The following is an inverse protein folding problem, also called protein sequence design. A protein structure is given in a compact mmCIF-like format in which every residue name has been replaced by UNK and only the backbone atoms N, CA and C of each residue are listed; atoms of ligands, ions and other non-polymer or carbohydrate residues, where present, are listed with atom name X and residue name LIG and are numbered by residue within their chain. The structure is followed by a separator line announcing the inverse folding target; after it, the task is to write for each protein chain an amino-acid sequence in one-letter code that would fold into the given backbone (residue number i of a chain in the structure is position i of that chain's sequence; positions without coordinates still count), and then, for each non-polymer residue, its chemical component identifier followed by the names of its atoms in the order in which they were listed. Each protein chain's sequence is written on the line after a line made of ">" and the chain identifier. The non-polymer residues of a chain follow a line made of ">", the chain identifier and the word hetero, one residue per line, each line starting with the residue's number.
data_IF_461653914463
#
_entry.id   IF_461653914463
#
_cell.length_a   1.000
_cell.length_b   1.000
_cell.length_c   1.000
_cell.angle_alpha   90.00
_cell.angle_beta   90.00
_cell.angle_gamma   90.00
#
_symmetry.space_group_name_H-M   'P 1'
#
loop_
_entity.id
_entity.type
_entity.pdbx_description
1 polymer ?
#
# COMPACT_ATOMS: atom_id res chain seq x y z
N UNK A 1 -25.97 -22.48 1.03
CA UNK A 1 -24.44 -23.77 0.80
C UNK A 1 -23.71 -22.67 1.79
N UNK A 2 -22.70 -22.78 2.12
CA UNK A 2 -21.09 -22.84 3.07
C UNK A 2 -19.80 -23.09 2.12
N UNK A 3 -18.91 -22.37 2.53
CA UNK A 3 -17.36 -22.87 1.93
C UNK A 3 -17.09 -23.81 2.71
N UNK A 4 -16.47 -24.81 2.35
CA UNK A 4 -15.54 -25.25 3.03
C UNK A 4 -14.31 -25.23 4.03
N UNK A 5 -14.57 -24.31 4.33
CA UNK A 5 -13.44 -23.07 5.50
C UNK A 5 -13.79 -21.88 5.57
N UNK A 6 -12.74 -21.77 6.81
CA UNK A 6 -13.18 -20.42 7.98
C UNK A 6 -12.93 -19.27 6.89
N UNK A 7 -13.26 -18.28 7.44
CA UNK A 7 -13.42 -16.87 6.80
C UNK A 7 -11.47 -16.19 6.77
N UNK A 8 -10.80 -17.08 7.86
CA UNK A 8 -9.55 -16.63 7.88
C UNK A 8 -8.38 -17.61 7.48
N UNK A 9 -9.19 -18.58 6.74
CA UNK A 9 -8.00 -20.05 6.39
C UNK A 9 -7.74 -20.11 4.74
N UNK A 10 -7.05 -18.82 5.04
CA UNK A 10 -5.95 -18.60 3.75
C UNK A 10 -5.55 -19.53 2.75
N UNK A 11 -4.96 -20.14 3.73
CA UNK A 11 -4.58 -21.92 2.75
C UNK A 11 -5.59 -22.38 1.84
N UNK A 12 -6.60 -22.56 3.07
CA UNK A 12 -8.14 -23.74 2.09
C UNK A 12 -8.42 -22.86 1.11
N UNK A 13 -9.10 -21.39 1.66
CA UNK A 13 -9.20 -20.70 0.36
C UNK A 13 -8.55 -20.80 -0.80
N UNK A 14 -6.70 -20.78 -0.81
CA UNK A 14 -6.13 -21.19 -2.13
C UNK A 14 -6.58 -22.52 -2.61
N UNK A 15 -6.37 -23.34 -1.69
CA UNK A 15 -6.50 -24.77 -2.37
C UNK A 15 -7.93 -25.05 -3.18
N UNK A 16 -9.07 -24.34 -2.63
CA UNK A 16 -10.49 -24.32 -3.30
C UNK A 16 -10.51 -23.45 -4.14
N UNK A 17 -9.76 -22.26 -4.44
CA UNK A 17 -9.91 -21.23 -5.80
C UNK A 17 -9.14 -21.83 -6.30
N UNK A 18 -8.10 -22.71 -6.38
CA UNK A 18 -7.44 -23.70 -7.55
C UNK A 18 -8.52 -24.90 -8.08
N UNK A 19 -9.08 -25.34 -7.27
CA UNK A 19 -9.90 -26.53 -7.46
C UNK A 19 -11.15 -25.87 -8.47
N UNK A 20 -11.65 -24.53 -8.24
CA UNK A 20 -12.54 -23.91 -8.62
C UNK A 20 -12.79 -23.60 -9.93
N UNK A 21 -11.29 -22.76 -10.09
CA UNK A 21 -10.79 -22.51 -11.85
C UNK A 21 -10.38 -23.68 -12.65
N UNK A 22 -9.85 -24.76 -11.77
CA UNK A 22 -9.94 -26.01 -13.17
C UNK A 22 -11.26 -26.55 -13.35
N UNK A 23 -12.47 -26.37 -12.09
CA UNK A 23 -13.52 -27.35 -12.39
C UNK A 23 -14.82 -26.30 -13.29
N UNK A 24 -14.48 -24.91 -13.51
CA UNK A 24 -14.71 -23.71 -14.17
C UNK A 24 -16.54 -23.74 -13.07
N UNK A 25 -16.50 -23.99 -12.05
CA UNK A 25 -17.65 -24.27 -11.19
C UNK A 25 -18.16 -22.78 -11.04
N UNK A 26 -19.64 -22.37 -11.55
CA UNK A 26 -19.64 -20.78 -11.27
C UNK A 26 -20.50 -20.99 -10.11
N UNK A 27 -21.15 -21.93 -9.53
CA UNK A 27 -21.43 -22.04 -8.19
C UNK A 27 -20.77 -21.92 -6.85
N UNK A 28 -19.41 -22.08 -7.02
CA UNK A 28 -18.44 -21.81 -6.21
C UNK A 28 -18.00 -20.67 -6.25
N UNK A 29 -17.85 -20.12 -7.29
CA UNK A 29 -18.00 -18.32 -7.95
C UNK A 29 -18.61 -18.07 -7.13
N UNK A 30 -19.64 -18.14 -7.24
CA UNK A 30 -20.98 -17.15 -6.87
C UNK A 30 -20.63 -17.13 -5.11
N UNK A 31 -20.35 -18.24 -4.45
CA UNK A 31 -19.76 -18.16 -3.04
C UNK A 31 -18.98 -17.84 -2.55
N UNK A 32 -17.60 -17.91 -3.71
CA UNK A 32 -16.55 -16.39 -3.44
C UNK A 32 -16.69 -15.51 -3.47
N UNK A 33 -17.81 -14.74 -4.23
CA UNK A 33 -17.90 -13.59 -4.61
C UNK A 33 -18.93 -13.02 -3.25
N UNK A 34 -19.17 -13.95 -2.69
CA UNK A 34 -20.26 -13.47 -1.53
C UNK A 34 -19.73 -12.53 -0.39
N UNK A 35 -20.64 -11.58 0.31
CA UNK A 35 -19.73 -10.55 1.17
C UNK A 35 -19.08 -11.44 2.32
N UNK A 36 -19.55 -12.40 2.73
CA UNK A 36 -18.94 -12.91 3.54
C UNK A 36 -17.65 -13.51 3.60
N UNK A 37 -17.37 -13.92 1.97
CA UNK A 37 -15.85 -14.75 1.83
C UNK A 37 -15.34 -13.68 0.42
N UNK A 38 -15.56 -12.36 0.16
CA UNK A 38 -14.79 -11.55 -1.13
C UNK A 38 -13.67 -11.20 -0.38
N UNK A 39 -13.80 -10.61 0.58
CA UNK A 39 -12.75 -10.05 0.98
C UNK A 39 -10.99 -11.54 0.65
N UNK A 40 -11.57 -11.98 1.61
CA UNK A 40 -10.39 -13.05 1.56
C UNK A 40 -10.16 -13.81 0.51
N UNK A 41 -11.28 -13.36 -0.68
CA UNK A 41 -11.06 -14.07 -2.03
C UNK A 41 -10.17 -13.31 -2.63
N UNK A 42 -10.52 -11.83 -2.61
CA UNK A 42 -9.49 -10.44 -3.22
C UNK A 42 -8.10 -11.10 -2.61
N UNK A 43 -7.86 -11.11 -1.59
CA UNK A 43 -6.53 -11.33 -0.62
C UNK A 43 -5.69 -12.52 -1.44
N UNK A 44 -6.45 -13.43 -1.22
CA UNK A 44 -5.66 -14.98 -1.97
C UNK A 44 -5.84 -14.55 -3.65
N UNK A 45 -6.00 -14.32 -4.36
CA UNK A 45 -5.64 -13.85 -5.51
C UNK A 45 -5.18 -12.94 -5.89
N UNK A 46 -5.06 -12.25 -4.95
CA UNK A 46 -3.80 -11.06 -5.26
C UNK A 46 -2.50 -11.98 -4.66
N UNK A 47 -2.27 -12.74 -4.12
CA UNK A 47 -1.21 -13.98 -3.69
C UNK A 47 -1.14 -14.54 -4.35
N UNK A 48 -2.14 -14.82 -5.25
CA UNK A 48 -1.42 -15.92 -6.48
C UNK A 48 -0.68 -14.99 -7.25
N UNK A 49 -1.77 -14.08 -7.85
CA UNK A 49 -0.81 -13.18 -8.71
C UNK A 49 0.39 -12.88 -8.51
N UNK A 50 0.71 -12.35 -6.95
CA UNK A 50 2.07 -12.36 -6.72
C UNK A 50 2.89 -13.12 -6.76
N UNK A 51 2.87 -14.46 -6.88
CA UNK A 51 3.37 -16.00 -6.64
C UNK A 51 4.28 -15.68 -7.84
N UNK A 52 3.08 -15.94 -9.01
CA UNK A 52 2.91 -15.84 -10.34
C UNK A 52 4.41 -15.03 -11.12
N UNK A 53 4.06 -13.55 -10.51
CA UNK A 53 5.05 -12.58 -10.97
C UNK A 53 6.35 -13.26 -10.03
N UNK A 54 6.81 -13.19 -9.30
CA UNK A 54 8.04 -13.70 -8.43
C UNK A 54 8.26 -14.95 -9.37
N UNK A 55 7.92 -15.72 -9.35
CA UNK A 55 8.22 -16.73 -10.31
C UNK A 55 8.26 -16.75 -11.71
N UNK A 56 7.65 -15.72 -12.20
CA UNK A 56 8.09 -15.14 -13.82
C UNK A 56 9.76 -14.24 -13.41
N UNK A 57 9.64 -13.75 -12.79
CA UNK A 57 10.99 -12.97 -12.01
C UNK A 57 12.38 -13.84 -12.12
N UNK A 58 12.16 -14.64 -11.27
CA UNK A 58 13.16 -16.20 -10.91
C UNK A 58 13.32 -16.91 -12.82
N UNK A 59 12.26 -17.25 -13.15
CA UNK A 59 13.04 -17.91 -14.37
C UNK A 59 13.45 -16.81 -15.15
N UNK A 60 13.23 -15.63 -15.28
CA UNK A 60 14.16 -15.06 -16.20
C UNK A 60 15.45 -14.90 -15.82
N UNK A 61 15.84 -14.56 -14.10
CA UNK A 61 16.93 -14.62 -13.94
C UNK A 61 17.67 -16.21 -13.86
N UNK A 62 16.60 -17.01 -13.82
CA UNK A 62 17.64 -18.74 -14.32
C UNK A 62 17.65 -19.13 -15.91
N UNK A 63 16.99 -18.25 -16.99
CA UNK A 63 17.41 -18.57 -18.28
C UNK A 63 18.66 -17.55 -18.49
N UNK A 64 18.88 -15.98 -17.91
CA UNK A 64 20.08 -15.26 -18.09
C UNK A 64 21.10 -15.95 -16.91
N UNK A 65 21.21 -16.71 -16.37
CA UNK A 65 22.33 -17.80 -16.19
C UNK A 65 22.43 -18.95 -16.62
N UNK A 66 21.32 -19.85 -17.14
CA UNK A 66 21.77 -20.98 -18.02
C UNK A 66 22.26 -20.19 -19.30
N UNK A 67 21.67 -19.06 -20.19
CA UNK A 67 22.81 -18.48 -21.13
C UNK A 67 24.03 -18.18 -21.03
N UNK A 68 24.27 -17.84 -19.71
CA UNK A 68 25.77 -17.33 -19.35
C UNK A 68 26.94 -18.76 -19.25
N UNK A 69 26.28 -19.98 -18.80
CA UNK A 69 26.47 -21.32 -18.87
C UNK A 69 27.07 -21.70 -20.10
N UNK A 70 26.22 -21.18 -21.22
CA UNK A 70 26.37 -21.98 -22.90
C UNK A 70 26.89 -20.99 -22.71
N UNK A 71 27.32 -19.91 -22.78
CA UNK A 71 28.77 -18.61 -23.21
C UNK A 71 30.28 -19.24 -22.28
N UNK A 72 30.52 -19.53 -21.66
CA UNK A 72 31.15 -20.55 -20.84
C UNK A 72 31.52 -21.54 -20.98
N UNK A 73 30.56 -22.26 -21.71
CA UNK A 73 31.06 -23.76 -22.42
C UNK A 73 30.89 -24.80 -21.03
N UNK A 74 30.34 -24.11 -19.76
CA UNK A 74 29.84 -25.33 -18.91
C UNK A 74 28.58 -26.50 -19.30
N UNK A 75 27.87 -26.06 -20.03
CA UNK A 75 26.75 -26.87 -20.68
C UNK A 75 26.71 -26.58 -22.19
N UNK A 76 26.50 -27.58 -22.95
CA UNK A 76 25.91 -28.03 -24.06
C UNK A 76 24.81 -27.45 -24.80
N UNK A 77 24.64 -26.62 -26.04
CA UNK A 77 23.38 -26.30 -26.66
C UNK A 77 22.48 -27.09 -26.65
N UNK A 78 22.50 -28.30 -26.77
CA UNK A 78 21.64 -29.21 -26.77
C UNK A 78 21.12 -29.56 -25.56
N UNK A 79 21.43 -29.46 -24.40
CA UNK A 79 21.34 -29.51 -22.78
C UNK A 79 20.41 -27.94 -22.64
N UNK A 80 21.12 -26.38 -23.21
CA UNK A 80 20.37 -25.62 -22.73
C UNK A 80 18.67 -25.44 -23.47
N UNK A 81 18.97 -25.93 -25.26
CA UNK A 81 17.48 -26.28 -25.21
C UNK A 81 16.98 -26.98 -25.06
N UNK A 82 16.85 -27.86 -24.35
CA UNK A 82 16.63 -29.28 -23.55
C UNK A 82 15.52 -28.62 -22.52
N UNK A 83 16.33 -27.85 -21.51
CA UNK A 83 16.24 -27.44 -20.19
C UNK A 83 15.11 -25.99 -21.06
N UNK A 84 15.29 -25.08 -21.98
CA UNK A 84 14.50 -24.01 -22.32
C UNK A 84 13.14 -24.82 -22.84
N UNK A 85 12.99 -25.79 -23.49
CA UNK A 85 11.43 -26.50 -24.12
C UNK A 85 11.05 -26.45 -22.18
N UNK A 86 11.22 -27.39 -21.41
CA UNK A 86 10.60 -27.65 -20.53
C UNK A 86 10.00 -26.40 -19.94
N UNK A 87 10.92 -25.18 -19.75
CA UNK A 87 10.69 -23.94 -18.59
C UNK A 87 9.53 -23.46 -20.09
N UNK A 88 9.45 -23.44 -21.42
CA UNK A 88 8.44 -22.92 -22.16
C UNK A 88 6.97 -23.12 -21.84
N UNK A 89 6.90 -25.03 -21.57
CA UNK A 89 5.90 -25.39 -21.21
C UNK A 89 5.34 -25.08 -20.51
N UNK A 90 6.13 -24.79 -19.07
CA UNK A 90 5.64 -24.65 -17.85
C UNK A 90 4.77 -22.93 -17.99
N UNK A 91 6.02 -22.14 -18.39
CA UNK A 91 5.43 -20.71 -18.64
C UNK A 91 3.94 -20.59 -19.59
N UNK A 92 3.67 -21.52 -20.34
CA UNK A 92 2.68 -21.83 -21.23
C UNK A 92 1.21 -22.00 -19.96
N UNK A 93 1.55 -23.01 -19.42
CA UNK A 93 0.36 -23.51 -18.29
C UNK A 93 0.11 -22.50 -17.06
N UNK A 94 1.60 -21.77 -16.83
CA UNK A 94 1.28 -20.48 -15.82
C UNK A 94 0.52 -19.19 -16.53
N UNK A 95 0.68 -18.95 -18.02
CA UNK A 95 0.15 -17.83 -18.47
C UNK A 95 -1.30 -17.73 -18.57
N UNK A 96 -1.91 -19.42 -19.46
CA UNK A 96 -3.12 -19.47 -19.29
C UNK A 96 -3.58 -19.59 -17.76
N UNK A 97 -3.15 -20.11 -16.75
CA UNK A 97 -3.77 -19.97 -15.73
C UNK A 97 -3.57 -18.59 -15.10
N UNK A 98 -3.15 -17.80 -15.46
CA UNK A 98 -2.54 -16.67 -14.63
C UNK A 98 -3.90 -15.67 -15.57
N UNK A 99 -4.24 -16.03 -17.13
CA UNK A 99 -5.43 -15.44 -17.55
C UNK A 99 -6.23 -15.98 -17.38
N UNK A 100 -7.12 -16.86 -16.62
CA UNK A 100 -8.24 -17.40 -15.92
C UNK A 100 -8.56 -16.50 -15.13
N UNK A 101 -7.08 -16.52 -13.56
CA UNK A 101 -6.95 -15.74 -12.61
C UNK A 101 -7.24 -14.79 -12.66
N UNK A 102 -6.68 -13.67 -13.18
CA UNK A 102 -6.93 -12.57 -13.71
C UNK A 102 -8.50 -12.01 -14.31
N UNK A 103 -9.42 -13.05 -15.21
CA UNK A 103 -10.51 -12.39 -14.89
C UNK A 103 -11.55 -12.72 -13.98
N UNK A 104 -11.43 -13.43 -13.40
CA UNK A 104 -11.84 -14.10 -12.18
C UNK A 104 -11.81 -13.08 -11.29
N UNK A 105 -10.45 -12.71 -11.19
CA UNK A 105 -10.13 -11.30 -10.18
C UNK A 105 -10.96 -9.96 -10.47
N UNK A 106 -10.88 -9.62 -11.88
CA UNK A 106 -11.95 -8.51 -12.00
C UNK A 106 -13.18 -8.44 -11.25
N UNK A 107 -14.16 -9.77 -11.01
CA UNK A 107 -15.30 -9.95 -10.79
C UNK A 107 -15.11 -10.00 -9.11
N UNK A 108 -14.23 -10.40 -8.65
CA UNK A 108 -14.07 -10.29 -6.95
C UNK A 108 -13.53 -9.42 -6.81
N UNK A 109 -12.71 -8.58 -7.32
CA UNK A 109 -11.65 -7.49 -7.15
C UNK A 109 -13.32 -6.44 -6.79
N UNK A 110 -14.47 -6.24 -8.04
CA UNK A 110 -15.19 -5.25 -8.01
C UNK A 110 -16.46 -5.16 -7.06
N UNK A 111 -16.89 -6.57 -6.58
CA UNK A 111 -17.53 -7.25 -5.41
C UNK A 111 -16.32 -6.91 -3.89
N UNK A 112 -15.47 -7.00 -3.94
CA UNK A 112 -14.69 -7.05 -2.74
C UNK A 112 -14.77 -5.51 -2.48
N UNK A 113 -14.65 -4.12 -3.52
CA UNK A 113 -14.34 -3.39 -3.23
C UNK A 113 -15.95 -2.33 -2.94
N UNK A 114 -16.81 -3.15 -3.47
CA UNK A 114 -17.97 -2.62 -3.19
C UNK A 114 -18.45 -2.53 -1.62
N UNK A 115 -18.22 -3.88 -1.26
CA UNK A 115 -18.11 -4.07 0.69
C UNK A 115 -17.48 -3.25 1.21
N UNK A 116 -16.41 -2.56 0.51
CA UNK A 116 -15.32 -1.78 1.58
C UNK A 116 -16.32 -0.72 1.32
N UNK A 117 -16.72 -0.35 1.16
CA UNK A 117 -16.99 1.09 0.59
C UNK A 117 -15.73 1.72 -0.20
N UNK A 118 -15.36 1.33 -0.89
CA UNK A 118 -14.16 1.85 -1.42
C UNK A 118 -14.63 2.32 -2.82
N UNK A 119 -14.42 3.52 -2.65
CA UNK A 119 -15.14 4.34 -4.24
C UNK A 119 -13.48 3.69 -5.07
N UNK A 120 -13.25 3.64 -6.10
CA UNK A 120 -12.24 3.37 -6.96
C UNK A 120 -11.45 4.75 -7.35
N UNK A 121 -11.98 5.37 -7.55
CA UNK A 121 -10.93 6.92 -7.79
C UNK A 121 -10.40 7.06 -6.00
N UNK A 122 -10.68 6.73 -4.72
CA UNK A 122 -10.11 7.02 -3.49
C UNK A 122 -9.09 5.71 -3.57
N UNK A 123 -9.33 4.73 -3.92
CA UNK A 123 -8.09 3.70 -4.10
C UNK A 123 -6.88 3.95 -5.19
N UNK A 124 -7.35 4.54 -6.65
CA UNK A 124 -6.43 5.09 -7.54
C UNK A 124 -5.83 6.21 -6.90
N UNK A 125 -6.70 7.38 -6.19
CA UNK A 125 -6.33 8.76 -5.59
C UNK A 125 -4.65 8.15 -4.46
N UNK A 126 -5.11 7.11 -3.91
CA UNK A 126 -3.72 6.88 -3.05
C UNK A 126 -2.59 6.04 -3.62
N UNK A 127 -2.81 5.42 -4.57
CA UNK A 127 -1.79 4.55 -5.32
C UNK A 127 -1.37 5.60 -6.58
N UNK A 128 -1.65 6.62 -6.82
CA UNK A 128 -0.87 7.57 -7.25
C UNK A 128 -0.05 8.54 -6.69
N UNK A 129 -0.25 8.78 -5.13
CA UNK A 129 -0.51 9.32 -4.08
C UNK A 129 1.03 8.66 -3.58
N UNK A 130 1.13 7.51 -3.83
CA UNK A 130 2.11 6.49 -3.11
C UNK A 130 2.77 6.73 -4.15
N UNK A 131 2.69 6.63 -5.45
CA UNK A 131 3.58 6.70 -6.71
C UNK A 131 4.30 7.59 -6.56
N UNK A 132 4.06 8.91 -6.30
CA UNK A 132 4.53 10.24 -6.61
C UNK A 132 5.23 10.78 -5.24
N UNK A 133 5.00 10.62 -4.48
CA UNK A 133 6.02 10.41 -3.23
C UNK A 133 6.90 9.11 -3.14
N UNK A 134 7.12 7.91 -3.70
CA UNK A 134 7.68 7.16 -4.02
C UNK A 134 9.22 7.79 -4.78
N UNK A 135 8.42 8.32 -6.03
CA UNK A 135 9.51 9.29 -6.95
C UNK A 135 10.07 10.51 -6.71
N UNK A 136 9.31 11.12 -6.00
CA UNK A 136 9.97 12.41 -5.10
C UNK A 136 10.84 12.02 -4.08
N UNK A 137 11.24 10.69 -3.41
CA UNK A 137 11.82 10.59 -2.39
C UNK A 137 12.95 9.89 -3.13
N UNK A 138 12.34 8.87 -4.64
CA UNK A 138 13.99 8.73 -5.42
C UNK A 138 14.62 10.06 -5.97
N UNK A 139 13.87 11.13 -6.25
CA UNK A 139 14.33 12.15 -7.20
C UNK A 139 15.68 12.77 -5.55
N UNK A 140 14.77 12.91 -4.78
CA UNK A 140 15.42 13.87 -3.34
C UNK A 140 17.18 12.72 -3.28
N UNK A 141 16.68 11.58 -3.07
CA UNK A 141 17.94 10.24 -2.89
C UNK A 141 19.17 10.59 -4.25
N UNK A 142 18.72 10.77 -5.64
CA UNK A 142 19.58 10.55 -6.71
C UNK A 142 20.24 12.07 -6.19
N UNK A 143 19.80 13.30 -6.23
CA UNK A 143 20.07 14.32 -5.59
C UNK A 143 21.04 14.62 -4.92
N UNK A 144 20.63 14.18 -3.53
CA UNK A 144 20.96 13.81 -2.23
C UNK A 144 22.81 13.56 -2.59
N UNK A 145 23.00 12.42 -3.19
CA UNK A 145 23.99 11.41 -3.56
C UNK A 145 24.92 12.44 -4.68
N UNK A 146 24.75 13.45 -5.18
CA UNK A 146 25.49 14.74 -5.85
C UNK A 146 25.84 13.61 -7.62
N UNK A 147 25.18 12.86 -7.55
CA UNK A 147 25.46 12.00 -8.86
C UNK A 147 24.30 12.58 -9.84
N UNK A 148 24.82 12.76 -11.22
CA UNK A 148 23.64 13.20 -12.35
C UNK A 148 22.89 12.34 -12.56
N UNK A 149 21.91 12.63 -12.55
CA UNK A 149 20.65 11.49 -12.82
C UNK A 149 20.84 11.19 -14.44
N UNK A 150 20.57 9.66 -14.01
CA UNK A 150 20.46 9.10 -15.35
C UNK A 150 19.54 9.42 -16.72
N UNK A 151 19.63 8.86 -17.70
CA UNK A 151 18.34 9.07 -18.47
C UNK A 151 17.25 8.72 -18.55
N UNK A 152 17.49 7.15 -17.84
CA UNK A 152 16.61 6.48 -16.89
C UNK A 152 15.33 7.53 -16.17
N UNK A 153 16.25 7.90 -14.88
CA UNK A 153 15.93 9.09 -13.83
C UNK A 153 14.91 10.18 -14.56
N UNK A 154 15.44 10.85 -15.68
CA UNK A 154 15.22 11.81 -16.15
C UNK A 154 13.88 11.60 -16.96
N UNK A 155 13.88 10.45 -17.77
CA UNK A 155 12.32 10.09 -18.62
C UNK A 155 11.63 9.60 -17.70
N UNK A 156 11.78 8.97 -16.26
CA UNK A 156 10.79 8.90 -15.33
C UNK A 156 10.02 10.18 -14.88
N UNK A 157 11.14 11.08 -14.05
CA UNK A 157 10.86 12.20 -13.96
C UNK A 157 9.53 13.01 -14.95
N UNK A 158 10.29 13.33 -16.15
CA UNK A 158 9.06 13.97 -16.99
C UNK A 158 7.96 13.38 -17.25
N UNK A 159 8.10 12.21 -17.09
CA UNK A 159 6.43 10.72 -17.28
C UNK A 159 5.82 11.38 -16.01
N UNK A 160 6.11 11.83 -14.99
CA UNK A 160 5.77 12.08 -13.84
C UNK A 160 5.04 13.48 -13.81
N UNK A 161 5.71 13.89 -14.36
CA UNK A 161 5.53 15.57 -14.19
C UNK A 161 4.44 15.83 -15.14
N UNK A 162 4.39 15.29 -16.14
CA UNK A 162 2.93 15.09 -17.30
C UNK A 162 2.15 14.30 -17.05
N UNK A 163 2.07 13.62 -15.74
CA UNK A 163 0.58 12.91 -15.53
C UNK A 163 -0.03 13.66 -14.84
N UNK A 164 -0.93 14.14 -15.17
CA UNK A 164 -2.14 14.86 -14.13
C UNK A 164 -3.78 13.97 -13.91
N UNK A 165 -3.70 14.19 -12.96
CA UNK A 165 -5.10 13.55 -11.59
C UNK A 165 -6.14 14.15 -11.71
N UNK A 166 -7.44 14.23 -11.16
CA UNK A 166 -8.28 14.56 -10.66
C UNK A 166 -8.03 15.66 -9.41
N UNK A 167 -7.97 16.87 -9.06
CA UNK A 167 -7.45 17.50 -7.66
C UNK A 167 -7.99 17.53 -7.05
N UNK A 168 -9.73 16.81 -5.94
CA UNK A 168 -9.87 16.29 -5.46
C UNK A 168 -11.45 15.50 -5.40
N UNK A 169 -12.03 15.29 -4.41
CA UNK A 169 -13.22 14.55 -4.44
C UNK A 169 -14.25 15.06 -4.94
N UNK A 170 -14.51 16.16 -5.09
CA UNK A 170 -15.43 17.29 -5.36
C UNK A 170 -15.68 17.72 -6.44
N UNK A 171 -14.74 17.67 -7.92
CA UNK A 171 -14.29 18.38 -8.74
C UNK A 171 -14.48 19.89 -8.65
N UNK A 172 -13.75 20.82 -9.61
CA UNK A 172 -12.91 20.18 -11.11
C UNK A 172 -11.90 21.05 -10.94
N UNK A 173 -10.82 20.00 -11.44
CA UNK A 173 -9.34 20.26 -11.55
C UNK A 173 -8.90 19.28 -11.62
N UNK A 174 -8.00 19.48 -12.88
CA UNK A 174 -6.50 18.54 -13.12
C UNK A 174 -6.01 19.25 -12.57
N UNK A 175 -4.52 18.35 -11.84
CA UNK A 175 -3.82 18.51 -11.41
C UNK A 175 -2.23 17.97 -11.27
N UNK A 176 -1.13 17.98 -11.34
CA UNK A 176 -0.01 17.24 -11.60
C UNK A 176 0.54 16.61 -10.61
N UNK A 177 0.63 15.07 -10.41
CA UNK A 177 0.91 14.39 -9.34
C UNK A 177 1.64 15.13 -8.26
N UNK A 178 2.96 15.70 -8.85
CA UNK A 178 3.52 16.65 -8.11
C UNK A 178 2.48 17.67 -7.01
N UNK A 179 2.11 18.46 -7.80
CA UNK A 179 1.07 19.13 -7.09
C UNK A 179 0.51 18.73 -5.95
N UNK A 180 0.03 17.59 -6.28
CA UNK A 180 -0.93 16.73 -5.51
C UNK A 180 0.04 15.66 -4.25
N UNK A 181 0.75 15.47 -4.27
CA UNK A 181 1.78 15.26 -3.78
C UNK A 181 2.63 16.15 -2.48
N UNK A 182 2.75 17.60 -3.20
CA UNK A 182 3.20 18.33 -2.40
C UNK A 182 1.96 19.13 -1.58
N UNK A 183 1.00 19.08 -1.89
CA UNK A 183 -0.36 19.32 -1.08
C UNK A 183 -0.80 18.65 -0.02
N UNK A 184 -0.77 17.20 -0.58
CA UNK A 184 -0.62 15.99 0.86
C UNK A 184 0.94 16.10 1.65
N UNK A 185 1.83 16.25 1.45
CA UNK A 185 3.08 16.12 2.02
C UNK A 185 2.88 17.71 3.62
N UNK A 186 2.19 18.66 2.66
CA UNK A 186 1.91 19.89 3.45
C UNK A 186 1.19 19.65 4.54
N UNK A 187 -0.01 19.14 4.25
CA UNK A 187 -1.08 18.53 4.93
C UNK A 187 -0.85 17.55 6.08
N UNK A 188 0.49 16.60 5.45
CA UNK A 188 0.91 15.84 6.57
C UNK A 188 1.81 16.56 7.49
N UNK A 189 2.34 17.31 7.34
CA UNK A 189 3.67 17.95 7.79
C UNK A 189 2.67 18.95 9.13
N UNK A 190 1.40 19.15 8.70
CA UNK A 190 0.28 19.96 9.57
C UNK A 190 -0.25 19.41 10.40
N UNK A 191 -0.77 18.41 10.14
CA UNK A 191 -1.05 17.58 10.93
C UNK A 191 -0.33 16.70 11.89
N UNK A 192 0.84 16.44 11.42
CA UNK A 192 2.12 16.36 11.83
C UNK A 192 2.84 17.09 13.35
N UNK A 193 2.72 18.25 12.90
CA UNK A 193 2.77 19.60 13.91
C UNK A 193 1.82 19.50 14.85
N UNK A 194 0.65 19.61 14.42
CA UNK A 194 -0.46 19.41 15.63
C UNK A 194 0.05 18.40 16.50
N UNK A 195 0.56 17.05 16.24
CA UNK A 195 0.33 15.80 16.70
C UNK A 195 1.62 16.10 17.85
N UNK A 196 2.86 16.92 17.06
CA UNK A 196 4.07 17.08 17.75
C UNK A 196 3.41 17.89 18.74
N UNK A 197 2.57 18.80 18.74
CA UNK A 197 2.27 19.35 20.38
C UNK A 197 1.71 18.88 21.11
N UNK A 198 0.94 18.06 20.65
CA UNK A 198 0.20 17.25 21.59
C UNK A 198 0.84 15.94 22.16
N UNK A 199 1.63 15.61 21.60
CA UNK A 199 2.67 14.58 22.22
C UNK A 199 3.44 14.76 23.18
N UNK A 200 4.03 16.65 23.39
CA UNK A 200 4.95 17.43 24.16
C UNK A 200 4.24 17.66 25.02
N UNK A 201 2.70 18.13 24.85
CA UNK A 201 2.01 18.60 26.12
C UNK A 201 1.44 17.06 26.81
N UNK A 202 1.18 16.44 26.38
CA UNK A 202 0.74 14.66 26.95
C UNK A 202 2.30 14.37 27.84
N UNK A 203 3.08 14.05 27.45
CA UNK A 203 4.31 13.48 28.01
C UNK A 203 4.99 14.18 28.77
N UNK A 204 5.06 15.30 29.07
CA UNK A 204 5.56 16.42 29.93
C UNK A 204 7.58 16.10 29.58
N UNK A 205 7.72 15.33 30.44
CA UNK A 205 9.30 14.74 30.39
C UNK A 205 9.50 13.62 30.14
N UNK A 206 8.18 12.86 30.29
CA UNK A 206 8.59 11.28 30.06
C UNK A 206 9.19 10.54 29.23
N UNK A 207 9.36 9.82 28.91
CA UNK A 207 10.39 9.24 27.78
C UNK A 207 9.23 8.65 26.27
N UNK A 208 8.30 8.24 27.25
CA UNK A 208 6.88 7.73 26.78
C UNK A 208 5.72 7.74 27.00
N UNK A 209 4.87 7.87 26.29
CA UNK A 209 3.16 8.03 26.80
C UNK A 209 1.98 6.85 26.63
N UNK A 210 0.97 6.53 26.83
CA UNK A 210 -0.24 6.30 26.63
C UNK A 210 -0.56 6.43 25.21
N UNK A 211 -0.68 5.63 24.00
CA UNK A 211 -1.21 6.12 23.07
C UNK A 211 -2.78 6.23 23.17
N UNK A 212 -3.69 5.89 23.91
CA UNK A 212 -4.66 6.29 24.66
C UNK A 212 -5.31 7.69 25.05
N UNK A 213 -4.05 8.37 25.43
CA UNK A 213 -3.87 9.79 26.29
C UNK A 213 -3.59 10.76 25.21
N UNK A 214 -3.36 10.45 24.37
CA UNK A 214 -3.46 11.35 22.70
C UNK A 214 -4.57 11.60 22.23
N UNK A 215 -5.36 10.42 22.65
CA UNK A 215 -7.08 10.52 21.11
C UNK A 215 -7.33 11.33 21.89
N UNK A 216 -7.72 12.20 23.23
CA UNK A 216 -9.02 13.56 23.54
C UNK A 216 -8.36 14.48 23.16
N UNK A 217 -7.25 15.22 23.19
CA UNK A 217 -6.40 16.37 22.95
C UNK A 217 -6.71 16.13 21.32
N UNK A 218 -6.04 15.14 20.42
CA UNK A 218 -6.03 14.90 18.91
C UNK A 218 -7.97 15.31 18.61
N UNK A 219 -8.74 14.56 19.17
CA UNK A 219 -10.31 15.14 18.71
C UNK A 219 -10.49 16.17 19.28
N UNK A 220 -9.72 16.86 19.88
CA UNK A 220 -10.05 18.50 20.26
C UNK A 220 -9.51 19.35 19.04
N UNK A 221 -8.66 19.13 18.87
CA UNK A 221 -7.47 19.75 18.72
C UNK A 221 -7.89 19.77 16.36
N UNK A 222 -8.52 18.30 15.99
CA UNK A 222 -8.69 18.22 14.79
C UNK A 222 -10.32 17.93 14.45
N UNK A 223 -10.80 17.56 15.31
CA UNK A 223 -12.48 17.56 14.81
C UNK A 223 -12.88 18.91 14.10
N UNK A 224 -13.05 20.33 14.79
CA UNK A 224 -12.90 21.45 14.43
C UNK A 224 -12.89 21.69 12.91
N UNK A 225 -11.27 21.13 12.45
CA UNK A 225 -10.95 21.91 11.60
C UNK A 225 -11.70 20.84 10.33
N UNK A 226 -12.10 19.84 10.16
CA UNK A 226 -12.43 18.66 9.35
C UNK A 226 -13.76 19.49 9.25
N UNK A 227 -14.13 19.40 7.73
CA UNK A 227 -15.31 19.73 7.38
C UNK A 227 -16.42 18.65 7.93
N UNK A 228 -17.54 19.31 7.90
CA UNK A 228 -18.88 18.42 8.39
C UNK A 228 -19.02 17.02 7.30
N UNK A 229 -19.13 17.86 5.99
CA UNK A 229 -19.16 16.81 4.94
C UNK A 229 -18.41 15.97 4.99
N UNK A 230 -17.36 15.74 4.73
CA UNK A 230 -15.90 14.74 4.41
C UNK A 230 -16.56 14.20 5.87
N UNK A 231 -16.42 14.81 7.51
CA UNK A 231 -16.51 13.41 8.31
C UNK A 231 -18.00 12.78 7.87
N UNK A 232 -18.59 12.96 7.31
CA UNK A 232 -20.24 12.39 7.18
C UNK A 232 -20.30 11.43 6.20
N UNK A 233 -19.12 12.37 5.16
CA UNK A 233 -18.74 11.14 3.95
C UNK A 233 -18.07 9.77 4.29
N UNK A 234 -17.04 10.29 5.03
CA UNK A 234 -16.06 9.29 5.75
C UNK A 234 -16.51 8.22 6.74
N UNK A 235 -17.62 8.84 7.55
CA UNK A 235 -18.63 8.08 8.33
C UNK A 235 -19.53 7.20 7.52
N UNK A 236 -20.19 7.69 6.63
CA UNK A 236 -21.07 6.88 5.55
C UNK A 236 -20.38 5.73 4.76
N UNK A 237 -19.07 6.32 4.70
CA UNK A 237 -18.39 4.77 4.11
C UNK A 237 -17.87 3.75 5.07
N UNK A 238 -18.40 3.40 6.33
CA UNK A 238 -18.42 2.35 7.12
C UNK A 238 -16.84 2.61 7.85
N UNK A 239 -16.11 3.89 7.53
CA UNK A 239 -14.57 3.64 8.12
C UNK A 239 -14.46 3.99 9.51
N UNK A 240 -15.41 4.01 10.12
CA UNK A 240 -15.17 4.68 11.36
C UNK A 240 -15.16 6.18 11.66
N UNK A 241 -13.99 6.61 12.06
CA UNK A 241 -14.09 8.19 12.69
C UNK A 241 -12.79 8.55 11.66
N UNK A 242 -13.02 9.44 10.91
CA UNK A 242 -11.98 10.72 10.33
C UNK A 242 -11.05 11.24 11.39
N UNK A 243 -11.27 11.19 12.27
CA UNK A 243 -10.29 11.78 13.16
C UNK A 243 -9.61 11.06 13.59
N UNK A 244 -9.87 9.75 13.66
CA UNK A 244 -9.03 8.60 14.07
C UNK A 244 -8.11 8.47 13.18
N UNK A 245 -8.43 8.29 11.39
CA UNK A 245 -7.87 8.13 10.66
C UNK A 245 -6.56 9.23 10.25
N UNK A 246 -6.85 10.05 10.59
CA UNK A 246 -5.55 11.25 10.53
C UNK A 246 -5.05 11.11 11.94
N UNK A 247 -5.16 10.76 12.75
CA UNK A 247 -4.54 10.33 14.05
C UNK A 247 -3.43 9.20 13.69
N UNK A 248 -3.72 8.51 13.17
CA UNK A 248 -3.03 7.43 12.74
C UNK A 248 -2.18 7.61 11.53
N UNK A 249 -2.89 8.42 10.82
CA UNK A 249 -1.41 9.10 9.19
C UNK A 249 -0.14 10.12 10.15
N UNK A 250 -0.73 10.69 10.89
CA UNK A 250 0.15 11.59 11.26
C UNK A 250 1.11 10.75 12.76
N UNK A 251 0.85 9.89 12.85
CA UNK A 251 1.59 8.99 13.87
C UNK A 251 2.76 8.18 12.86
N UNK A 252 2.27 7.77 11.85
CA UNK A 252 2.80 6.62 11.09
C UNK A 252 4.02 7.98 10.43
N UNK A 253 3.91 9.37 10.02
CA UNK A 253 4.75 10.25 9.72
C UNK A 253 5.59 10.73 10.13
N UNK A 254 5.15 11.39 11.81
CA UNK A 254 6.22 11.25 12.86
C UNK A 254 7.38 9.70 13.25
N UNK A 255 6.46 8.45 13.06
CA UNK A 255 7.57 7.59 13.36
C UNK A 255 8.77 7.42 11.98
N UNK A 256 8.15 7.74 10.69
CA UNK A 256 9.12 7.64 9.44
C UNK A 256 10.45 8.97 9.59
N UNK A 257 9.64 10.43 10.18
CA UNK A 257 10.77 10.65 10.69
C UNK A 257 11.83 10.76 11.70
N UNK A 258 11.34 9.43 12.30
CA UNK A 258 11.97 8.79 13.67
C UNK A 258 11.94 9.77 14.50
N UNK A 259 10.88 10.46 14.75
CA UNK A 259 11.00 11.46 16.08
C UNK A 259 10.20 10.76 17.37
N UNK A 260 9.18 9.43 16.78
CA UNK A 260 8.80 8.74 17.62
C UNK A 260 8.59 7.05 17.32
N UNK A 261 8.07 6.30 18.47
CA UNK A 261 8.00 4.55 17.63
C UNK A 261 6.61 3.98 18.99
N UNK A 262 5.44 2.95 18.29
CA UNK A 262 5.58 2.47 18.48
C UNK A 262 5.63 0.88 19.45
N UNK A 263 5.43 1.27 20.34
CA UNK A 263 5.49 0.17 21.45
C UNK A 263 4.46 -0.45 22.22
N UNK A 264 4.63 -1.91 22.32
CA UNK A 264 3.58 -2.82 23.10
C UNK A 264 4.19 -2.92 24.64
N UNK A 265 3.38 -2.58 25.53
CA UNK A 265 3.35 -2.88 27.06
C UNK A 265 1.93 -3.81 27.31
N UNK A 266 2.65 -4.02 29.28
CA UNK A 266 1.73 -5.23 29.41
C UNK A 266 0.36 -3.65 29.67
N UNK A 267 0.48 -2.70 30.28
CA UNK A 267 -0.69 -1.63 30.31
C UNK A 267 -1.15 -0.64 28.99
N UNK A 268 -0.31 -1.88 27.82
CA UNK A 268 -1.15 -1.33 26.19
C UNK A 268 -0.30 -0.65 25.50
N UNK A 269 -0.61 -0.16 24.63
CA UNK A 269 0.19 0.26 23.41
C UNK A 269 0.47 1.45 24.08
N UNK A 270 1.66 1.78 23.72
CA UNK A 270 2.56 3.08 24.21
C UNK A 270 3.45 3.67 22.69
N UNK A 271 3.48 5.15 22.88
CA UNK A 271 4.64 6.16 22.03
C UNK A 271 5.53 6.48 22.78
N UNK A 272 6.87 5.86 22.19
CA UNK A 272 7.82 6.42 22.56
C UNK A 272 8.11 7.54 22.19
N UNK A 273 9.10 8.38 22.59
CA UNK A 273 9.30 9.46 22.14
C UNK A 273 11.16 9.05 22.05
N UNK A 274 11.71 9.56 20.62
CA UNK A 274 12.74 8.82 20.50
C UNK A 274 13.75 10.21 19.92
N UNK A 275 13.12 11.31 19.01
CA UNK A 275 14.06 12.67 19.14
C UNK A 275 13.26 13.61 20.06
N UNK A 276 13.04 14.42 21.22
CA UNK A 276 12.64 15.04 21.81
C UNK A 276 12.33 16.71 21.19
N UNK A 277 13.67 17.43 20.90
CA UNK A 277 14.12 18.00 19.69
C UNK A 277 13.47 18.27 18.68
N UNK A 278 13.64 17.24 18.00
CA UNK A 278 13.13 17.06 16.62
C UNK A 278 11.42 17.64 16.81
N UNK A 279 10.53 17.22 17.62
CA UNK A 279 9.26 17.25 18.02
C UNK A 279 9.68 18.47 18.16
N UNK A 280 9.65 18.92 19.08
CA UNK A 280 9.69 20.93 19.41
C UNK A 280 9.70 21.56 18.47
N UNK A 281 11.22 21.28 17.54
CA UNK A 281 11.11 22.15 16.27
C UNK A 281 9.53 22.11 15.14
N UNK A 282 9.13 20.49 15.19
CA UNK A 282 8.23 20.28 14.01
C UNK A 282 7.19 20.89 14.70
N UNK A 283 7.03 21.02 15.98
CA UNK A 283 5.63 21.88 16.72
C UNK A 283 5.61 23.13 16.30
N UNK A 284 7.09 23.91 16.27
CA UNK A 284 7.14 25.53 15.68
C UNK A 284 7.28 25.89 16.56
N UNK A 285 8.76 25.41 17.34
CA UNK A 285 9.89 26.11 18.92
C UNK A 285 9.08 26.03 19.45
N UNK A 286 7.90 25.82 20.40
CA UNK A 286 7.31 25.67 21.55
C UNK A 286 8.01 24.77 22.62
N UNK A 287 8.82 25.08 23.34
CA UNK A 287 8.98 24.86 24.62
C UNK A 287 8.49 24.71 25.53
N UNK A 288 7.58 23.74 26.14
CA UNK A 288 6.76 24.18 27.17
C UNK A 288 7.13 24.71 28.19
#
# INVERSE_FOLDING_TARGET
>A
MTLPYEPDDDQAADRYINAALRGRDAEAWRLLAADTHVEQTDRVIRAMLDRIAVARAHRTAERATARARVSAGEITEAEYRREAAEEAARATKTAHFETLLREHHRLIAQAARRLRGDDVRDELADLVLALGTAIDAHRSAVLAAGVEPSAADRALWERLSALEVPGTPGGAGRTSVEELVGRHATRQDDFGRVLAGIILDVAGDAASVSRAALLPAWKRAVAPVLASGERAEFAAKGKGSLVTEKLRKALGHLERKGLVRRSESPDGQRLDVLDRPGLVELAGGREP
#
